data_IF_614291452667
#
_entry.id   IF_614291452667
#
_cell.length_a   1.000
_cell.length_b   1.000
_cell.length_c   1.000
_cell.angle_alpha   90.00
_cell.angle_beta   90.00
_cell.angle_gamma   90.00
#
_symmetry.space_group_name_H-M   'P 1'
#
loop_
_entity.id
_entity.type
_entity.pdbx_description
1 polymer ?
#
# COMPACT_ATOMS: atom_id res chain seq x y z
N UNK A 1 30.12 4.52 -12.14
CA UNK A 1 28.89 4.56 -12.13
C UNK A 1 28.75 3.00 -13.10
N UNK A 2 28.04 2.12 -12.96
CA UNK A 2 27.70 1.31 -13.50
C UNK A 2 27.06 1.40 -14.72
N UNK A 3 27.67 1.29 -16.52
CA UNK A 3 26.96 1.72 -17.58
C UNK A 3 25.78 0.56 -18.33
N UNK A 4 25.71 -0.20 -17.59
CA UNK A 4 24.64 -0.76 -18.25
C UNK A 4 23.62 -1.76 -16.95
N UNK A 5 23.60 -0.73 -16.43
CA UNK A 5 22.25 -0.73 -15.34
C UNK A 5 21.45 0.49 -15.35
N UNK A 6 19.71 0.08 -15.88
CA UNK A 6 19.22 1.40 -15.72
C UNK A 6 17.89 1.24 -14.10
N UNK A 7 18.19 1.57 -13.08
CA UNK A 7 17.39 1.59 -11.81
C UNK A 7 16.00 1.99 -12.81
N UNK A 8 14.58 1.21 -12.18
CA UNK A 8 13.23 1.40 -11.80
C UNK A 8 12.61 2.07 -10.75
N UNK A 9 12.71 2.73 -9.89
CA UNK A 9 11.99 3.16 -9.12
C UNK A 9 10.61 4.18 -9.23
N UNK A 10 9.94 3.78 -8.49
CA UNK A 10 8.52 3.88 -8.32
C UNK A 10 8.19 5.18 -6.96
N UNK A 11 7.33 6.25 -7.28
CA UNK A 11 7.20 7.12 -6.33
C UNK A 11 5.77 6.67 -5.59
N UNK A 12 5.69 5.27 -5.15
CA UNK A 12 4.72 4.61 -4.14
C UNK A 12 3.67 5.77 -3.19
N UNK A 13 4.85 6.55 -2.51
CA UNK A 13 4.53 7.90 -2.09
C UNK A 13 3.26 8.16 -1.74
N UNK A 14 3.12 8.58 -3.36
CA UNK A 14 1.93 9.19 -4.17
C UNK A 14 0.35 8.42 -3.95
N UNK A 15 0.30 7.08 -4.48
CA UNK A 15 -0.49 6.50 -4.34
C UNK A 15 -0.97 5.78 -3.03
N UNK A 16 0.31 5.90 -1.91
CA UNK A 16 0.09 5.37 -0.95
C UNK A 16 -0.64 6.57 0.34
N UNK A 17 -0.51 7.68 -0.31
CA UNK A 17 -1.38 8.89 0.27
C UNK A 17 -2.92 8.88 -0.22
N UNK A 18 -2.69 8.15 -1.81
CA UNK A 18 -4.34 8.19 -2.06
C UNK A 18 -5.08 6.95 -1.15
N UNK A 19 -4.20 6.09 -1.19
CA UNK A 19 -4.81 4.50 -0.53
C UNK A 19 -5.02 4.66 1.06
N UNK A 20 -4.35 5.91 1.74
CA UNK A 20 -4.05 6.29 3.11
C UNK A 20 -5.64 7.53 3.22
N UNK A 21 -6.03 8.15 2.57
CA UNK A 21 -6.90 9.02 2.29
C UNK A 21 -7.89 8.56 1.94
N UNK A 22 -8.27 7.20 0.87
CA UNK A 22 -9.38 6.65 0.80
C UNK A 22 -10.03 5.88 2.30
N UNK A 23 -8.84 5.26 2.88
CA UNK A 23 -8.83 4.07 4.08
C UNK A 23 -9.39 5.10 5.10
N UNK A 24 -8.57 6.02 5.35
CA UNK A 24 -9.35 7.07 6.65
C UNK A 24 -10.59 7.61 6.34
N UNK A 25 -11.89 7.78 4.99
CA UNK A 25 -13.37 7.97 4.47
C UNK A 25 -13.88 6.78 4.78
N UNK A 26 -13.22 5.31 5.08
CA UNK A 26 -14.04 4.08 4.51
C UNK A 26 -13.66 3.67 5.91
N UNK A 27 -12.46 3.67 6.97
CA UNK A 27 -13.26 3.29 8.07
C UNK A 27 -14.03 3.47 9.19
N UNK A 28 -14.79 2.27 9.80
CA UNK A 28 -15.47 2.61 10.52
C UNK A 28 -15.22 2.58 12.32
N UNK A 29 -13.98 2.55 12.72
CA UNK A 29 -13.45 2.55 13.82
C UNK A 29 -12.55 3.83 14.61
N UNK A 30 -12.10 4.37 13.22
CA UNK A 30 -11.09 5.19 13.05
C UNK A 30 -9.84 4.71 13.68
N UNK A 31 -9.45 3.54 13.22
CA UNK A 31 -8.02 3.02 13.48
C UNK A 31 -8.02 1.74 12.47
N UNK A 32 -6.56 2.44 11.50
CA UNK A 32 -5.86 1.91 10.94
C UNK A 32 -4.79 1.43 11.10
N UNK A 33 -4.10 -0.03 10.29
CA UNK A 33 -2.93 -0.68 11.11
C UNK A 33 -2.03 -0.33 9.56
N UNK A 34 -0.96 -0.18 10.15
CA UNK A 34 0.48 -0.64 8.67
C UNK A 34 1.96 -1.11 9.34
N UNK A 35 2.19 -1.82 8.60
CA UNK A 35 3.96 -2.61 8.89
C UNK A 35 4.51 -3.31 7.97
N UNK A 36 5.71 -2.96 8.08
CA UNK A 36 6.48 -3.13 6.95
C UNK A 36 7.32 -4.39 7.15
N UNK A 37 7.83 -5.00 6.02
CA UNK A 37 9.09 -6.49 6.29
C UNK A 37 10.05 -6.13 7.30
N UNK A 38 10.95 -5.00 6.08
CA UNK A 38 11.86 -4.24 6.64
C UNK A 38 12.31 -3.16 6.51
N UNK A 39 12.96 -2.31 7.31
CA UNK A 39 12.98 -1.02 7.27
C UNK A 39 13.79 -0.22 6.40
N UNK A 40 13.13 -0.71 5.18
CA UNK A 40 13.94 -0.15 3.60
C UNK A 40 13.12 1.45 3.44
N UNK A 41 13.85 2.34 2.53
CA UNK A 41 13.44 3.29 2.02
C UNK A 41 12.12 2.83 0.90
N UNK A 42 12.26 1.77 0.51
CA UNK A 42 11.33 0.92 -0.40
C UNK A 42 9.93 0.31 -0.22
N UNK A 43 10.35 0.57 1.45
CA UNK A 43 8.58 -0.15 2.03
C UNK A 43 8.31 1.41 3.03
N UNK A 44 9.21 1.70 3.51
CA UNK A 44 9.10 3.12 3.99
C UNK A 44 7.95 4.26 3.92
N UNK A 45 8.35 4.18 2.29
CA UNK A 45 7.95 5.51 1.66
C UNK A 45 5.94 4.91 1.29
N UNK A 46 5.72 3.64 1.20
CA UNK A 46 4.34 3.29 1.33
C UNK A 46 3.71 3.60 2.86
N UNK A 47 4.51 3.09 3.84
CA UNK A 47 3.79 3.30 5.05
C UNK A 47 4.05 5.14 5.50
N UNK A 48 4.53 6.05 5.26
CA UNK A 48 4.62 7.83 5.14
C UNK A 48 3.70 8.17 4.43
N UNK A 49 3.41 7.62 3.18
CA UNK A 49 2.64 8.16 1.83
C UNK A 49 0.95 7.98 2.97
N UNK A 50 0.89 6.52 3.07
CA UNK A 50 -0.50 6.17 3.86
C UNK A 50 -0.75 6.91 5.04
N UNK A 51 0.01 7.41 5.94
CA UNK A 51 -0.22 8.05 7.11
C UNK A 51 -0.07 9.38 6.66
N UNK A 52 0.31 10.42 5.89
CA UNK A 52 0.23 11.53 5.04
C UNK A 52 -1.05 11.18 4.35
N UNK A 53 -1.58 10.75 4.08
CA UNK A 53 -3.09 10.47 3.57
C UNK A 53 -4.01 10.69 4.39
N UNK A 54 -3.95 9.65 5.40
CA UNK A 54 -4.79 9.88 6.63
C UNK A 54 -4.90 11.44 7.32
N UNK A 55 -3.59 11.78 7.82
CA UNK A 55 -3.24 12.94 8.13
C UNK A 55 -4.08 14.10 7.61
N UNK A 56 -3.95 14.33 5.82
CA UNK A 56 -4.69 14.92 5.36
C UNK A 56 -6.31 15.33 4.91
N UNK A 57 -6.66 13.71 5.26
CA UNK A 57 -8.10 13.22 5.09
C UNK A 57 -8.64 14.39 6.76
N UNK A 58 -8.04 13.69 7.96
CA UNK A 58 -7.98 14.00 9.03
C UNK A 58 -8.40 15.59 8.71
N UNK A 59 -7.58 16.95 8.66
CA UNK A 59 -7.43 18.02 8.06
C UNK A 59 -8.32 18.27 7.24
N UNK A 60 -8.91 18.05 6.33
CA UNK A 60 -10.30 18.00 5.45
C UNK A 60 -11.06 18.25 5.99
N UNK A 61 -11.70 16.81 7.15
CA UNK A 61 -12.65 16.22 7.47
C UNK A 61 -13.05 16.57 8.95
N UNK A 62 -12.19 17.35 9.34
CA UNK A 62 -12.25 17.78 10.55
C UNK A 62 -12.40 16.20 11.70
N UNK A 63 -11.39 15.32 11.55
CA UNK A 63 -11.57 13.36 11.87
C UNK A 63 -10.22 13.56 12.58
N UNK A 64 -10.37 12.45 13.46
CA UNK A 64 -9.28 11.93 14.13
C UNK A 64 -8.72 10.55 13.74
N UNK A 65 -8.29 9.85 12.40
CA UNK A 65 -8.14 8.64 12.17
C UNK A 65 -6.81 8.66 12.69
N UNK A 66 -6.63 7.24 13.47
CA UNK A 66 -5.59 7.29 14.09
C UNK A 66 -4.67 6.10 12.87
N UNK A 67 -3.29 6.08 12.63
CA UNK A 67 -2.62 4.58 12.16
C UNK A 67 -1.76 4.26 12.75
N UNK A 68 -2.07 3.36 13.40
CA UNK A 68 -1.04 2.55 14.28
C UNK A 68 -0.24 1.64 13.55
N UNK A 69 1.23 1.49 14.10
CA UNK A 69 2.30 0.89 13.45
C UNK A 69 3.46 2.06 12.48
N UNK A 70 2.38 3.36 12.71
CA UNK A 70 3.78 4.30 11.55
C UNK A 70 3.21 5.63 12.15
N UNK A 71 4.15 6.50 12.69
CA UNK A 71 4.56 7.69 12.95
C UNK A 71 5.22 8.46 11.79
N UNK A 72 4.96 9.27 10.85
CA UNK A 72 5.42 10.30 10.40
C UNK A 72 6.98 11.08 11.11
N UNK A 73 5.84 11.82 12.21
CA UNK A 73 6.98 12.37 13.35
C UNK A 73 7.49 11.64 13.90
N UNK A 74 7.84 10.15 13.75
CA UNK A 74 8.85 9.40 14.74
C UNK A 74 8.85 8.05 14.10
N UNK A 75 9.57 8.23 12.80
CA UNK A 75 9.46 6.81 11.90
C UNK A 75 10.47 5.51 12.31
N UNK A 76 11.39 6.08 13.57
CA UNK A 76 12.05 4.95 13.99
C UNK A 76 11.05 4.21 15.38
N UNK A 77 10.35 4.47 15.54
CA UNK A 77 9.14 3.91 16.17
C UNK A 77 8.04 2.88 15.01
N UNK A 78 8.61 3.04 14.05
CA UNK A 78 7.88 2.33 12.85
C UNK A 78 8.03 0.61 13.30
N UNK A 79 6.62 -0.20 13.04
CA UNK A 79 6.25 -1.69 13.07
C UNK A 79 6.87 -2.76 12.12
N UNK A 80 8.15 -3.35 12.27
CA UNK A 80 8.53 -4.08 11.49
C UNK A 80 8.70 -5.50 11.55
N UNK A 81 8.08 -6.40 10.80
CA UNK A 81 8.26 -8.18 11.08
C UNK A 81 9.85 -8.99 11.11
N UNK A 82 10.88 -7.57 9.96
CA UNK A 82 12.06 -8.78 10.45
C UNK A 82 12.41 -9.59 9.53
N UNK A 83 11.44 -9.20 8.05
CA UNK A 83 11.23 -9.87 6.77
C UNK A 83 10.34 -9.49 6.12
N UNK A 84 10.24 -10.26 4.93
CA UNK A 84 9.23 -10.55 3.75
C UNK A 84 8.57 -11.70 3.71
N UNK A 85 9.04 -12.33 4.51
CA UNK A 85 8.01 -13.68 4.55
C UNK A 85 6.74 -14.23 5.38
N UNK A 86 5.71 -14.97 5.36
CA UNK A 86 4.64 -15.12 5.68
C UNK A 86 5.05 -15.89 6.76
N UNK A 87 4.79 -15.28 8.46
CA UNK A 87 5.16 -16.27 9.67
C UNK A 87 4.37 -15.58 10.15
N UNK A 88 4.76 -16.13 11.43
CA UNK A 88 3.75 -16.00 12.72
C UNK A 88 4.06 -14.66 13.41
N UNK A 89 5.41 -14.19 13.04
CA UNK A 89 5.29 -12.55 13.62
C UNK A 89 4.95 -11.90 12.83
N UNK A 90 4.65 -11.23 11.60
CA UNK A 90 3.92 -11.14 10.69
C UNK A 90 2.55 -11.34 11.03
N UNK A 91 1.95 -12.69 11.26
CA UNK A 91 0.76 -13.08 11.89
C UNK A 91 0.24 -11.98 13.20
N UNK A 92 0.95 -12.31 14.50
CA UNK A 92 0.87 -11.42 15.23
C UNK A 92 0.99 -10.27 15.45
N UNK A 93 2.02 -9.45 15.11
CA UNK A 93 1.75 -8.05 14.27
C UNK A 93 0.10 -7.26 13.96
N UNK A 94 -0.27 -8.30 12.85
CA UNK A 94 -1.84 -8.13 12.63
C UNK A 94 -2.50 -8.34 13.26
N UNK A 95 -2.82 -9.25 14.03
CA UNK A 95 -3.56 -9.32 15.21
C UNK A 95 -3.46 -8.32 16.41
N UNK A 96 -2.45 -7.99 16.56
CA UNK A 96 -2.11 -6.63 17.44
C UNK A 96 -2.55 -5.64 16.92
N UNK A 97 -2.99 -5.33 15.85
CA UNK A 97 -3.76 -3.88 15.41
C UNK A 97 -5.21 -4.20 15.35
N UNK A 98 -5.52 -5.60 15.09
CA UNK A 98 -6.71 -5.92 14.96
C UNK A 98 -7.74 -5.81 16.63
N UNK A 99 -6.70 -5.70 17.42
CA UNK A 99 -7.23 -6.00 19.12
C UNK A 99 -7.01 -4.98 19.04
N UNK A 100 -6.39 -3.88 18.59
CA UNK A 100 -6.18 -2.57 19.26
C UNK A 100 -7.55 -1.65 18.42
N UNK A 101 -8.19 -2.51 17.35
CA UNK A 101 -9.43 -2.11 16.98
C UNK A 101 -9.38 -1.52 16.02
N UNK A 102 -8.00 -2.16 14.78
CA UNK A 102 -8.16 -1.44 12.88
C UNK A 102 -8.99 -2.33 12.85
N UNK A 103 -9.66 -1.56 11.77
CA UNK A 103 -10.54 -1.91 10.77
C UNK A 103 -10.22 -2.28 9.30
N UNK A 104 -8.93 -1.57 8.69
CA UNK A 104 -8.07 -1.73 7.62
C UNK A 104 -6.47 -2.02 7.82
N UNK A 105 -6.16 -2.62 7.17
CA UNK A 105 -5.00 -2.72 7.49
C UNK A 105 -4.06 -2.74 5.65
N UNK A 106 -2.66 -2.44 5.82
CA UNK A 106 -1.85 -2.11 5.07
C UNK A 106 -0.27 -2.56 5.36
N UNK A 107 -0.39 -3.96 4.90
CA UNK A 107 1.19 -4.80 5.32
C UNK A 107 2.11 -4.64 4.08
N UNK A 108 2.93 -4.14 4.38
CA UNK A 108 4.11 -3.61 3.00
C UNK A 108 5.07 -4.01 2.91
N UNK A 109 4.74 -5.15 2.18
CA UNK A 109 6.18 -6.09 1.63
C UNK A 109 6.02 -7.73 0.93
N UNK A 110 6.03 -7.90 0.07
CA UNK A 110 5.90 -9.08 -0.54
C UNK A 110 4.78 -10.16 0.20
N UNK A 111 4.47 -11.21 0.78
CA UNK A 111 3.90 -12.29 1.18
C UNK A 111 3.64 -12.04 2.56
N UNK A 112 3.91 -11.10 3.52
CA UNK A 112 3.46 -11.16 4.37
C UNK A 112 2.26 -10.17 4.72
N UNK A 113 1.42 -9.86 3.46
CA UNK A 113 0.16 -10.01 3.16
C UNK A 113 -0.58 -11.28 3.62
N UNK A 114 -0.13 -12.54 3.31
CA UNK A 114 -0.87 -13.63 3.98
C UNK A 114 -0.97 -13.81 5.49
N UNK A 115 0.23 -13.87 6.15
CA UNK A 115 -0.32 -13.42 7.46
C UNK A 115 -1.11 -12.60 8.16
N UNK A 116 -1.38 -11.28 7.67
CA UNK A 116 -2.66 -10.39 8.22
C UNK A 116 -3.89 -11.16 7.84
N UNK A 117 -4.19 -11.69 6.33
CA UNK A 117 -5.10 -12.61 5.67
C UNK A 117 -5.35 -13.50 7.01
N UNK A 118 -4.07 -14.36 7.40
CA UNK A 118 -4.52 -15.08 8.50
C UNK A 118 -5.38 -14.95 9.45
N UNK A 119 -4.79 -13.81 9.99
CA UNK A 119 -5.08 -12.91 11.48
C UNK A 119 -6.03 -12.31 11.05
N UNK A 120 -6.95 -11.91 9.82
CA UNK A 120 -8.19 -11.80 9.69
C UNK A 120 -8.97 -12.36 9.90
N UNK A 121 -8.93 -13.51 9.19
CA UNK A 121 -10.06 -14.77 8.99
C UNK A 121 -9.87 -15.43 10.66
N UNK A 122 -9.09 -15.63 11.45
CA UNK A 122 -9.19 -16.08 12.89
C UNK A 122 -10.03 -15.44 13.34
N UNK A 123 -9.61 -13.96 13.84
CA UNK A 123 -10.61 -12.77 14.54
C UNK A 123 -12.11 -12.69 14.21
N UNK A 124 -12.48 -13.36 12.70
CA UNK A 124 -13.81 -13.38 12.85
C UNK A 124 -14.37 -12.13 12.25
N UNK A 125 -13.77 -10.95 12.58
CA UNK A 125 -14.15 -9.38 12.20
C UNK A 125 -14.01 -9.14 10.87
N UNK A 126 -14.84 -8.06 10.98
CA UNK A 126 -15.43 -7.41 9.02
C UNK A 126 -13.86 -6.42 8.99
N UNK A 127 -12.98 -7.22 8.46
CA UNK A 127 -11.59 -6.09 8.56
C UNK A 127 -11.36 -6.00 6.81
N UNK A 128 -11.00 -4.99 6.09
CA UNK A 128 -10.06 -4.78 4.83
C UNK A 128 -8.63 -4.57 5.20
N UNK A 129 -8.14 -5.05 3.71
CA UNK A 129 -6.52 -5.21 3.39
C UNK A 129 -6.42 -4.57 2.28
N UNK A 130 -5.62 -3.75 2.44
CA UNK A 130 -4.92 -2.50 1.25
C UNK A 130 -3.62 -3.81 0.60
N UNK A 131 -3.32 -4.27 -0.50
CA UNK A 131 -2.48 -4.83 -1.25
C UNK A 131 -1.24 -4.04 -1.54
N UNK A 132 -0.15 -4.13 -2.04
CA UNK A 132 1.34 -3.42 -2.52
C UNK A 132 1.25 -4.31 -3.64
N UNK A 133 2.15 -3.47 -4.56
CA UNK A 133 2.88 -3.69 -5.82
C UNK A 133 2.10 -4.38 -7.01
N UNK A 134 1.02 -4.97 -6.74
CA UNK A 134 0.39 -5.53 -7.99
C UNK A 134 -1.08 -5.58 -7.18
N UNK A 135 -2.09 -5.80 -8.34
CA UNK A 135 -3.39 -5.95 -7.81
C UNK A 135 -3.64 -7.15 -7.32
N UNK A 136 -3.56 -7.66 -5.70
CA UNK A 136 -4.13 -8.56 -4.98
C UNK A 136 -5.34 -9.56 -5.32
N UNK A 137 -6.84 -8.50 -5.79
CA UNK A 137 -7.75 -9.26 -5.97
C UNK A 137 -7.89 -10.06 -7.69
N UNK A 138 -6.78 -9.78 -8.49
CA UNK A 138 -6.67 -10.73 -9.33
C UNK A 138 -5.36 -11.57 -9.27
N UNK A 139 -4.04 -11.43 -8.25
CA UNK A 139 -3.03 -12.39 -8.00
C UNK A 139 -3.16 -13.03 -7.02
N UNK A 140 -3.98 -13.28 -6.28
CA UNK A 140 -4.43 -14.15 -4.92
C UNK A 140 -6.19 -13.95 -4.90
N UNK A 141 -6.98 -15.05 -5.53
CA UNK A 141 -8.11 -14.85 -5.52
C UNK A 141 -9.00 -15.19 -4.12
N UNK A 142 -7.85 -15.92 -3.45
CA UNK A 142 -8.61 -16.34 -1.99
C UNK A 142 -8.70 -14.96 -1.20
N UNK A 143 -8.06 -13.83 -1.75
CA UNK A 143 -8.14 -12.38 -0.68
C UNK A 143 -9.07 -11.57 -1.33
N UNK A 144 -9.84 -12.13 -2.55
CA UNK A 144 -10.66 -11.36 -2.75
C UNK A 144 -12.43 -10.48 -1.99
N UNK A 145 -12.69 -10.94 -1.19
CA UNK A 145 -13.58 -10.88 0.17
C UNK A 145 -13.04 -9.58 1.17
N UNK A 146 -11.80 -9.33 1.08
CA UNK A 146 -11.27 -8.51 2.29
C UNK A 146 -10.30 -7.46 1.48
N UNK A 147 -9.90 -7.93 0.16
CA UNK A 147 -8.86 -6.73 -0.90
C UNK A 147 -9.92 -5.86 -0.95
N UNK A 148 -9.74 -4.05 -0.59
CA UNK A 148 -10.14 -2.79 -0.52
C UNK A 148 -9.54 -2.60 -1.55
N UNK A 149 -8.28 -2.34 -2.06
CA UNK A 149 -7.87 -2.02 -3.00
C UNK A 149 -6.46 -2.36 -3.09
N UNK A 150 -5.61 -2.15 -4.05
CA UNK A 150 -4.11 -2.19 -3.72
C UNK A 150 -3.31 -1.01 -4.88
N UNK A 151 -1.99 -0.95 -3.97
CA UNK A 151 -0.96 0.14 -4.54
C UNK A 151 -0.64 -0.51 -5.47
N UNK A 152 -0.26 0.29 -6.67
CA UNK A 152 -0.08 -0.82 -7.38
C UNK A 152 1.58 0.10 -7.80
N UNK A 153 2.36 -0.99 -8.54
CA UNK A 153 3.89 -0.53 -9.07
C UNK A 153 3.31 -0.92 -10.42
N UNK A 154 3.65 0.01 -12.25
CA UNK A 154 3.33 -0.29 -12.96
C UNK A 154 4.65 -1.00 -13.61
N UNK A 155 5.22 -1.83 -13.13
CA UNK A 155 6.65 -2.58 -13.51
C UNK A 155 6.81 -3.41 -14.72
N UNK A 156 5.69 -3.44 -15.40
CA UNK A 156 5.28 -4.84 -16.75
C UNK A 156 5.62 -3.23 -17.44
N UNK A 157 4.95 -2.47 -17.99
CA UNK A 157 4.82 -1.20 -18.23
C UNK A 157 6.31 -0.83 -18.30
N UNK A 158 7.09 -0.35 -17.15
CA UNK A 158 8.33 0.30 -17.06
C UNK A 158 9.41 -0.55 -17.92
N UNK A 159 9.64 -2.03 -17.26
CA UNK A 159 10.28 -2.84 -17.74
C UNK A 159 9.87 -3.64 -19.49
N UNK A 160 8.76 -3.06 -19.94
CA UNK A 160 8.79 -3.42 -21.64
C UNK A 160 9.30 -2.13 -22.10
N UNK A 161 9.12 -1.11 -21.86
CA UNK A 161 9.89 0.51 -22.50
C UNK A 161 11.21 0.26 -22.58
N UNK A 162 11.81 -0.15 -21.42
CA UNK A 162 12.97 -0.04 -21.16
C UNK A 162 14.07 -1.40 -22.13
N UNK A 163 13.09 -2.33 -22.19
CA UNK A 163 13.46 -3.31 -22.94
C UNK A 163 13.19 -2.81 -24.33
N UNK A 164 12.27 -2.44 -24.86
CA UNK A 164 12.26 -2.03 -26.41
C UNK A 164 13.08 -0.81 -26.55
N UNK A 165 13.63 -0.04 -25.32
CA UNK A 165 14.77 1.07 -26.07
C UNK A 165 15.94 0.44 -26.15
N UNK A 166 16.19 -0.70 -25.20
CA UNK A 166 17.82 -1.23 -25.13
C UNK A 166 17.71 -2.09 -26.67
N UNK A 167 16.79 -2.72 -26.96
CA UNK A 167 16.28 -3.60 -28.61
C UNK A 167 16.54 -2.85 -30.01
N UNK A 168 15.98 -1.20 -29.09
CA UNK A 168 16.11 -0.14 -30.38
C UNK A 168 17.64 0.49 -30.34
N UNK A 169 18.76 0.14 -29.71
CA UNK A 169 19.74 0.86 -29.19
C UNK A 169 19.93 2.34 -28.79
N UNK A 170 18.70 2.27 -28.36
CA UNK A 170 18.37 3.74 -27.35
C UNK A 170 18.62 3.43 -25.66
N UNK A 171 19.34 2.75 -25.37
CA UNK A 171 19.53 2.48 -23.83
C UNK A 171 20.02 3.66 -22.77
N UNK A 172 19.60 3.59 -21.63
CA UNK A 172 19.89 4.54 -21.23
C UNK A 172 20.27 4.33 -19.20
N UNK A 173 21.03 4.26 -19.12
CA UNK A 173 21.63 4.17 -17.31
C UNK A 173 20.53 5.15 -16.74
N UNK A 174 20.17 6.20 -17.03
CA UNK A 174 19.46 6.87 -16.04
C UNK A 174 18.00 6.41 -14.99
N UNK A 175 17.80 6.63 -14.33
CA UNK A 175 16.63 6.43 -13.76
C UNK A 175 15.23 6.19 -13.82
N UNK A 176 14.42 5.39 -14.06
CA UNK A 176 13.60 5.38 -14.75
C UNK A 176 12.38 5.59 -13.01
N UNK A 177 11.80 6.44 -12.96
CA UNK A 177 10.64 7.13 -11.79
C UNK A 177 9.34 7.15 -12.38
N UNK A 178 8.78 6.10 -11.96
CA UNK A 178 7.69 5.88 -11.74
C UNK A 178 6.64 6.81 -10.86
N UNK A 179 5.37 7.44 -11.36
CA UNK A 179 4.65 8.42 -11.08
C UNK A 179 3.42 8.52 -11.51
N UNK A 180 2.46 9.03 -10.77
CA UNK A 180 0.66 8.88 -10.96
C UNK A 180 0.71 9.63 -12.29
N UNK A 181 1.49 10.85 -12.60
CA UNK A 181 1.22 11.26 -13.76
C UNK A 181 1.87 10.58 -15.20
N UNK A 182 2.87 9.19 -15.41
CA UNK A 182 3.26 8.87 -16.34
C UNK A 182 2.36 7.44 -16.01
N UNK A 183 1.38 6.90 -15.01
CA UNK A 183 1.05 5.38 -14.76
C UNK A 183 1.70 4.74 -14.31
N UNK A 184 3.22 5.26 -13.86
CA UNK A 184 3.93 4.36 -13.35
C UNK A 184 3.87 3.97 -11.83
N UNK A 185 2.83 4.22 -10.91
CA UNK A 185 2.28 4.13 -9.96
C UNK A 185 0.66 4.08 -10.39
N UNK A 186 -0.36 3.45 -9.31
CA UNK A 186 -1.46 3.57 -9.04
C UNK A 186 -2.00 2.94 -8.18
N UNK A 187 -3.40 2.95 -8.54
CA UNK A 187 -4.25 1.93 -7.13
C UNK A 187 -4.88 1.31 -7.96
N UNK A 188 -5.49 -0.03 -7.50
CA UNK A 188 -6.34 -0.91 -8.24
C UNK A 188 -8.20 -0.31 -7.87
N UNK A 189 -8.68 -0.73 -8.83
CA UNK A 189 -10.45 -0.72 -8.36
C UNK A 189 -10.91 -1.19 -7.38
N UNK A 190 -11.77 -0.71 -6.88
CA UNK A 190 -12.30 -1.04 -5.35
C UNK A 190 -13.18 -2.56 -5.45
N UNK A 191 -13.17 -3.34 -6.52
CA UNK A 191 -13.63 -4.61 -6.66
C UNK A 191 -14.91 -4.86 -5.90
N UNK A 192 -15.01 -5.54 -4.55
CA UNK A 192 -16.10 -5.68 -3.96
C UNK A 192 -16.46 -4.59 -3.51
N UNK A 193 -15.80 -3.77 -3.54
CA UNK A 193 -15.80 -3.01 -2.21
C UNK A 193 -16.26 -1.39 -2.87
N UNK A 194 -16.64 -1.41 -4.28
CA UNK A 194 -17.19 -0.21 -4.72
C UNK A 194 -18.43 0.51 -4.76
N UNK A 195 -19.34 -0.32 -4.58
CA UNK A 195 -20.81 -0.42 -3.81
C UNK A 195 -20.80 0.57 -2.68
N UNK A 196 -19.49 0.36 -1.88
CA UNK A 196 -18.91 1.10 -0.31
C UNK A 196 -18.35 2.68 -0.19
N UNK A 197 -17.12 2.37 -1.49
CA UNK A 197 -16.88 3.90 -2.07
C UNK A 197 -18.10 4.75 -2.01
N UNK A 198 -17.96 6.20 -1.38
CA UNK A 198 -19.34 7.18 -1.78
C UNK A 198 -18.50 8.23 -2.50
N UNK A 199 -19.33 7.87 -4.27
CA UNK A 199 -19.37 8.76 -5.14
C UNK A 199 -18.27 10.39 -4.82
N UNK A 200 -18.85 10.97 -3.55
CA UNK A 200 -17.60 12.03 -3.41
C UNK A 200 -16.63 11.97 -2.64
N UNK A 201 -16.34 10.51 -2.34
CA UNK A 201 -14.88 9.91 -1.64
C UNK A 201 -14.19 9.92 -2.78
N UNK A 202 -14.80 8.92 -3.71
CA UNK A 202 -13.87 8.53 -4.85
C UNK A 202 -13.50 9.47 -5.85
N UNK A 203 -14.42 10.39 -6.14
CA UNK A 203 -13.89 11.92 -6.84
C UNK A 203 -12.96 12.94 -6.36
N UNK A 204 -13.12 12.94 -5.07
CA UNK A 204 -11.93 13.33 -4.65
C UNK A 204 -10.81 12.86 -4.56
N UNK A 205 -9.99 11.67 -5.11
CA UNK A 205 -9.05 10.85 -5.40
C UNK A 205 -8.58 11.49 -6.74
N UNK A 206 -9.43 11.86 -7.49
CA UNK A 206 -9.06 12.23 -8.70
C UNK A 206 -8.64 14.01 -8.70
N UNK A 207 -8.81 14.53 -7.96
CA UNK A 207 -8.50 15.88 -7.96
C UNK A 207 -7.05 16.30 -7.11
#
# INVERSE_FOLDING_TARGET
AVTNLKPLHFNTAQTSFLAGYLAAGMTKTKKLGTFGGLKLPTVTIFMDGFAQGVAYYNSENGTAVQVLGYDPASPDTATFTGGFEANDVAKSTAQNFIDQGADILLPVGGPIYQSAVAAITDSGKDIALIGVDADLFETDPSTQDIIFTSILKGIKSATSAVVADAAAGNFSNEAYVGTLENDGVGYAPFHNFESLVSPDLAGQLET
#
